data_IF_795751831163
#
_entry.id   IF_795751831163
#
_cell.length_a   1.000
_cell.length_b   1.000
_cell.length_c   1.000
_cell.angle_alpha   90.00
_cell.angle_beta   90.00
_cell.angle_gamma   90.00
#
_symmetry.space_group_name_H-M   'P 1'
#
loop_
_entity.id
_entity.type
_entity.pdbx_description
1 polymer ?
#
# COMPACT_ATOMS: atom_id res chain seq x y z
N UNK A 1 11.85 -17.74 -73.98
CA UNK A 1 13.15 -17.17 -74.46
C UNK A 1 13.98 -17.01 -73.03
N UNK A 2 14.69 -17.72 -72.61
CA UNK A 2 16.57 -16.96 -72.63
C UNK A 2 16.66 -16.68 -71.76
N UNK A 3 17.19 -17.08 -70.72
CA UNK A 3 18.63 -17.74 -70.85
C UNK A 3 19.50 -17.22 -69.85
N UNK A 4 20.03 -18.17 -68.51
CA UNK A 4 21.09 -18.43 -68.37
C UNK A 4 22.30 -17.42 -67.40
N UNK A 5 23.16 -17.70 -66.92
CA UNK A 5 23.39 -18.83 -66.36
C UNK A 5 25.00 -18.13 -65.23
N UNK A 6 25.31 -18.67 -64.57
CA UNK A 6 26.87 -19.35 -63.81
C UNK A 6 27.32 -18.50 -62.65
N UNK A 7 27.40 -19.35 -61.93
CA UNK A 7 28.29 -20.62 -60.95
C UNK A 7 29.83 -19.60 -61.35
N UNK A 8 30.82 -19.99 -59.88
CA UNK A 8 32.00 -20.85 -60.06
C UNK A 8 32.39 -20.05 -58.43
N UNK A 9 32.45 -20.96 -57.72
CA UNK A 9 33.04 -21.72 -56.69
C UNK A 9 34.53 -21.67 -57.16
N UNK A 10 35.45 -21.63 -55.94
CA UNK A 10 36.93 -22.29 -55.50
C UNK A 10 37.30 -21.68 -54.01
N UNK A 11 37.25 -22.66 -52.72
CA UNK A 11 38.03 -23.60 -52.63
C UNK A 11 39.41 -23.32 -52.33
N UNK A 12 39.41 -23.22 -50.87
CA UNK A 12 40.68 -24.17 -49.74
C UNK A 12 42.17 -23.09 -50.02
N UNK A 13 42.53 -22.61 -48.50
CA UNK A 13 43.20 -24.12 -48.05
C UNK A 13 43.52 -23.38 -46.81
N UNK A 14 43.44 -24.48 -45.54
CA UNK A 14 44.18 -24.43 -44.19
C UNK A 14 45.63 -24.28 -43.98
N UNK A 15 45.65 -23.11 -42.83
CA UNK A 15 46.88 -23.22 -42.05
C UNK A 15 46.57 -23.09 -40.57
N UNK A 16 46.70 -23.94 -39.48
CA UNK A 16 47.05 -24.09 -38.72
C UNK A 16 47.85 -23.58 -37.79
N UNK A 17 47.79 -22.53 -37.26
CA UNK A 17 48.62 -22.22 -36.10
C UNK A 17 48.24 -21.71 -34.67
N UNK A 18 48.63 -22.86 -33.56
CA UNK A 18 48.32 -22.71 -32.47
C UNK A 18 49.10 -21.30 -31.86
N UNK A 19 48.33 -20.36 -31.43
CA UNK A 19 48.88 -19.72 -30.20
C UNK A 19 47.69 -19.03 -29.43
N UNK A 20 48.15 -19.52 -28.39
CA UNK A 20 47.51 -19.39 -26.91
C UNK A 20 46.85 -18.00 -26.76
N UNK A 21 45.62 -17.32 -26.99
CA UNK A 21 45.13 -16.40 -26.51
C UNK A 21 44.66 -16.11 -25.03
N UNK A 22 45.09 -15.86 -24.53
CA UNK A 22 45.08 -15.08 -22.57
C UNK A 22 43.58 -14.66 -22.88
N UNK A 23 42.56 -14.78 -22.49
CA UNK A 23 41.60 -14.11 -22.08
C UNK A 23 41.35 -12.92 -21.37
N UNK A 24 41.64 -11.71 -22.37
CA UNK A 24 41.63 -10.34 -21.60
C UNK A 24 40.43 -9.94 -20.54
N UNK A 25 40.37 -10.29 -19.49
CA UNK A 25 39.30 -9.84 -18.02
C UNK A 25 39.31 -8.69 -18.87
N UNK A 26 38.34 -8.23 -19.18
CA UNK A 26 37.27 -7.27 -19.35
C UNK A 26 36.55 -7.24 -17.68
N UNK A 27 37.23 -6.16 -17.18
CA UNK A 27 36.58 -5.18 -15.64
C UNK A 27 35.20 -5.17 -15.92
N UNK A 28 34.08 -5.54 -15.41
CA UNK A 28 32.94 -5.18 -15.45
C UNK A 28 32.98 -4.16 -14.44
N UNK A 29 33.19 -2.73 -14.78
CA UNK A 29 32.95 -1.97 -13.75
C UNK A 29 31.64 -2.24 -12.44
N UNK A 30 32.13 -2.15 -11.76
CA UNK A 30 30.90 -1.82 -10.34
C UNK A 30 29.81 -1.28 -10.69
N UNK A 31 28.45 -1.52 -10.43
CA UNK A 31 26.96 -0.46 -10.40
C UNK A 31 27.89 0.95 -8.94
N UNK A 32 28.79 0.63 -8.47
CA UNK A 32 29.30 2.03 -7.73
C UNK A 32 30.15 2.45 -8.74
N UNK A 33 31.20 2.25 -9.65
CA UNK A 33 31.81 3.00 -10.78
C UNK A 33 30.82 3.42 -11.81
N UNK A 34 30.26 2.63 -11.67
CA UNK A 34 28.79 3.49 -13.07
C UNK A 34 28.18 4.60 -12.01
N UNK A 35 27.89 4.47 -11.05
CA UNK A 35 27.01 5.55 -10.38
C UNK A 35 28.35 6.68 -10.06
N UNK A 36 29.29 5.87 -9.85
CA UNK A 36 30.32 7.32 -9.44
C UNK A 36 30.80 8.28 -10.73
N UNK A 37 30.74 7.47 -11.78
CA UNK A 37 30.41 8.18 -13.50
C UNK A 37 29.52 9.29 -13.47
N UNK A 38 28.58 9.06 -13.15
CA UNK A 38 27.24 9.50 -13.31
C UNK A 38 27.27 10.91 -12.64
N UNK A 39 28.10 10.92 -11.73
CA UNK A 39 27.70 11.55 -10.49
C UNK A 39 28.80 12.94 -10.53
N UNK A 40 30.42 12.14 -11.26
CA UNK A 40 31.45 12.84 -11.36
C UNK A 40 30.84 13.34 -12.91
N UNK A 41 30.55 14.17 -13.16
CA UNK A 41 30.16 15.10 -14.01
C UNK A 41 31.22 16.01 -15.51
N UNK A 42 32.16 16.48 -14.42
CA UNK A 42 32.94 17.11 -15.31
C UNK A 42 34.77 16.17 -15.29
N UNK A 43 33.90 14.50 -14.64
CA UNK A 43 35.30 13.57 -14.87
C UNK A 43 36.94 13.44 -14.22
N UNK A 44 36.70 14.61 -13.35
CA UNK A 44 37.95 14.70 -12.72
C UNK A 44 38.11 13.59 -11.85
N UNK A 45 37.40 12.64 -11.75
CA UNK A 45 37.76 11.50 -10.22
C UNK A 45 37.07 12.06 -9.01
N UNK A 46 36.65 12.69 -8.82
CA UNK A 46 36.14 13.41 -7.14
C UNK A 46 34.49 13.74 -8.33
N UNK A 47 33.70 13.53 -6.67
CA UNK A 47 32.28 14.26 -6.78
C UNK A 47 32.86 15.76 -5.90
N UNK A 48 32.40 16.98 -6.86
CA UNK A 48 32.14 17.67 -6.04
C UNK A 48 31.41 18.41 -4.79
N UNK A 49 30.98 19.31 -3.79
CA UNK A 49 30.03 19.76 -3.33
C UNK A 49 28.72 20.02 -4.37
N UNK A 50 29.00 20.49 -5.46
CA UNK A 50 28.12 21.26 -6.69
C UNK A 50 27.48 20.54 -7.35
N UNK A 51 28.31 19.16 -7.91
CA UNK A 51 28.18 17.64 -8.34
C UNK A 51 26.90 17.10 -7.75
N UNK A 52 27.29 17.31 -6.24
CA UNK A 52 26.32 16.67 -5.25
C UNK A 52 25.53 17.04 -5.11
N UNK A 53 25.10 18.48 -4.86
CA UNK A 53 23.97 19.55 -4.75
C UNK A 53 22.81 19.55 -5.89
N UNK A 54 22.95 18.86 -7.26
CA UNK A 54 22.13 18.85 -8.28
C UNK A 54 21.27 17.54 -7.83
N UNK A 55 21.62 16.74 -7.14
CA UNK A 55 21.09 15.23 -6.71
C UNK A 55 19.55 15.70 -6.04
N UNK A 56 18.59 14.89 -6.95
CA UNK A 56 17.24 15.05 -6.56
C UNK A 56 16.79 14.97 -5.16
N UNK A 57 17.81 14.20 -4.38
CA UNK A 57 17.44 13.86 -2.70
C UNK A 57 18.58 15.05 -1.87
N UNK A 58 18.13 15.53 -1.42
CA UNK A 58 19.64 16.67 -0.35
C UNK A 58 18.87 15.96 0.98
N UNK A 59 19.76 15.44 1.15
CA UNK A 59 20.47 15.06 3.40
C UNK A 59 21.50 16.21 3.78
N UNK A 60 20.99 17.73 4.08
CA UNK A 60 21.90 18.37 4.54
C UNK A 60 23.53 18.37 5.15
N UNK A 61 23.45 16.95 5.71
CA UNK A 61 24.57 16.39 6.28
C UNK A 61 25.15 14.79 5.46
N UNK A 62 24.57 14.53 4.31
CA UNK A 62 25.20 13.57 3.68
C UNK A 62 26.58 13.59 2.75
N UNK A 63 26.44 14.72 2.29
CA UNK A 63 28.02 15.05 1.34
C UNK A 63 29.22 15.18 2.86
N UNK A 64 29.01 15.57 3.50
CA UNK A 64 29.87 15.83 4.80
C UNK A 64 30.31 14.37 5.32
N UNK A 65 29.58 13.34 5.16
CA UNK A 65 29.45 12.24 5.58
C UNK A 65 30.09 11.31 5.00
N UNK A 66 29.90 11.36 3.77
CA UNK A 66 30.85 10.68 2.33
C UNK A 66 32.29 10.99 2.33
N UNK A 67 32.53 12.77 1.98
CA UNK A 67 33.29 13.11 2.89
C UNK A 67 34.34 13.51 3.90
N UNK A 68 35.08 12.23 3.78
CA UNK A 68 35.36 11.51 5.39
C UNK A 68 36.47 12.21 5.90
N UNK A 69 37.79 12.65 4.82
CA UNK A 69 39.05 13.18 4.71
C UNK A 69 38.74 14.64 5.02
N UNK A 70 37.40 14.83 4.63
CA UNK A 70 37.17 16.90 4.89
C UNK A 70 38.07 17.64 3.97
N UNK A 71 38.18 16.98 2.96
CA UNK A 71 39.28 17.64 1.69
C UNK A 71 37.84 18.95 0.35
N UNK A 72 36.96 18.31 0.82
CA UNK A 72 35.64 18.90 -0.08
C UNK A 72 35.34 18.70 -1.34
N UNK A 73 35.48 17.52 -1.34
CA UNK A 73 34.94 16.32 -2.16
C UNK A 73 35.08 14.82 -1.94
N UNK A 74 34.48 14.22 -2.69
CA UNK A 74 34.32 12.67 -2.65
C UNK A 74 34.77 11.99 -3.59
N UNK A 75 36.02 11.42 -2.92
CA UNK A 75 36.76 10.33 -4.01
C UNK A 75 35.90 8.99 -4.45
N UNK A 76 36.53 8.05 -5.13
CA UNK A 76 35.91 7.30 -5.56
C UNK A 76 36.41 5.82 -4.30
N UNK A 77 37.58 6.35 -3.50
CA UNK A 77 37.40 5.67 -2.20
C UNK A 77 36.58 5.40 -1.15
N UNK A 78 35.64 6.61 -0.92
CA UNK A 78 35.23 7.48 0.04
C UNK A 78 33.54 6.78 -0.52
N UNK A 79 33.37 7.23 -2.19
CA UNK A 79 32.47 6.88 -2.48
C UNK A 79 32.29 4.94 -2.74
N UNK A 80 33.13 4.54 -2.63
CA UNK A 80 33.35 3.11 -2.69
C UNK A 80 32.98 2.49 -0.93
N UNK A 81 33.61 2.89 0.12
CA UNK A 81 33.12 2.41 1.03
C UNK A 81 32.11 2.95 1.53
N UNK A 82 31.43 3.77 1.05
CA UNK A 82 29.85 4.08 1.82
C UNK A 82 28.84 3.02 0.55
N UNK A 83 29.30 2.74 -0.64
CA UNK A 83 28.91 1.20 -1.25
C UNK A 83 29.04 -0.07 -0.53
N UNK A 84 30.38 -0.17 -0.12
CA UNK A 84 30.32 -1.46 0.76
C UNK A 84 29.85 -1.33 1.50
N UNK A 85 29.63 -0.60 2.54
CA UNK A 85 28.81 -0.44 3.84
C UNK A 85 27.58 -1.08 3.87
N UNK A 86 26.76 -0.54 2.18
CA UNK A 86 25.69 -0.79 2.08
C UNK A 86 25.84 -2.37 1.07
N UNK A 87 27.06 -2.91 1.09
CA UNK A 87 27.38 -4.20 0.84
C UNK A 87 27.71 -5.32 1.31
N UNK A 88 28.13 -4.50 2.70
CA UNK A 88 28.33 -5.65 3.39
C UNK A 88 27.14 -6.87 4.12
N UNK A 89 25.72 -7.01 3.60
CA UNK A 89 25.30 -7.67 3.91
C UNK A 89 25.21 -8.84 2.71
N UNK A 90 25.88 -8.57 1.55
CA UNK A 90 26.20 -9.73 0.65
C UNK A 90 26.88 -10.33 -0.38
N UNK A 91 27.96 -11.44 0.50
CA UNK A 91 29.21 -12.22 -0.31
C UNK A 91 27.90 -13.36 -1.06
N UNK A 92 28.06 -13.41 -2.32
CA UNK A 92 28.45 -14.39 -3.41
C UNK A 92 27.30 -14.63 -3.90
N UNK A 93 27.78 -14.66 -5.55
CA UNK A 93 26.96 -15.39 -6.39
C UNK A 93 26.10 -14.55 -7.72
N UNK A 94 27.24 -14.42 -8.95
CA UNK A 94 26.40 -14.03 -9.96
C UNK A 94 25.19 -14.86 -10.27
N UNK A 95 23.85 -13.97 -10.53
CA UNK A 95 22.91 -14.36 -10.87
C UNK A 95 21.84 -13.19 -10.68
N UNK A 96 20.84 -12.88 -11.95
CA UNK A 96 20.20 -11.68 -11.83
C UNK A 96 19.58 -11.98 -10.34
N UNK A 97 19.88 -11.47 -9.59
CA UNK A 97 19.30 -12.33 -8.18
C UNK A 97 17.48 -11.51 -7.62
N UNK A 98 16.98 -11.64 -8.27
CA UNK A 98 15.54 -11.67 -7.20
C UNK A 98 15.62 -11.43 -6.19
N UNK A 99 16.19 -10.54 -5.37
CA UNK A 99 16.08 -10.22 -3.68
C UNK A 99 14.99 -11.41 -3.21
N UNK A 100 15.19 -12.46 -3.12
CA UNK A 100 14.32 -13.33 -2.48
C UNK A 100 14.29 -13.09 -0.94
N UNK A 101 13.44 -12.46 -0.48
CA UNK A 101 13.06 -11.94 1.04
C UNK A 101 13.08 -13.63 1.70
N UNK A 102 14.25 -13.92 2.69
CA UNK A 102 14.16 -15.00 3.12
C UNK A 102 12.81 -15.29 3.54
N UNK A 103 11.48 -16.67 3.51
CA UNK A 103 10.15 -16.54 4.05
C UNK A 103 10.75 -16.75 5.52
N UNK A 104 9.60 -16.29 6.14
CA UNK A 104 9.68 -16.51 7.57
C UNK A 104 9.27 -17.77 7.88
N UNK A 105 10.69 -18.57 8.89
CA UNK A 105 9.96 -20.18 9.40
C UNK A 105 8.69 -19.77 10.18
N UNK A 106 7.26 -20.40 9.61
CA UNK A 106 6.58 -20.80 10.07
C UNK A 106 6.32 -21.24 11.68
N UNK A 107 6.02 -20.80 12.70
CA UNK A 107 5.82 -21.11 13.88
C UNK A 107 4.93 -22.17 14.03
N UNK A 108 4.65 -22.96 14.91
CA UNK A 108 3.51 -23.78 15.35
C UNK A 108 2.10 -22.60 15.18
N UNK A 109 1.13 -23.54 14.96
CA UNK A 109 -0.60 -22.75 15.20
C UNK A 109 -0.62 -22.29 17.12
N UNK A 110 -1.01 -20.90 16.54
CA UNK A 110 -1.28 -20.70 18.24
C UNK A 110 -2.65 -21.33 18.27
N UNK A 111 -3.55 -21.27 17.08
CA UNK A 111 -4.76 -21.76 16.99
C UNK A 111 -5.10 -22.72 15.99
N UNK A 112 -6.03 -23.76 16.34
CA UNK A 112 -6.20 -24.97 14.85
C UNK A 112 -6.88 -25.39 15.15
N UNK A 113 -8.73 -25.03 14.85
CA UNK A 113 -9.73 -25.60 15.06
C UNK A 113 -10.46 -25.87 14.44
N UNK A 114 -11.63 -27.01 14.26
CA UNK A 114 -12.23 -27.06 12.70
C UNK A 114 -11.83 -28.95 12.42
N UNK A 115 -12.28 -28.98 11.21
CA UNK A 115 -12.26 -30.25 10.55
C UNK A 115 -10.69 -30.74 9.94
N UNK A 116 -9.98 -31.44 10.29
CA UNK A 116 -8.46 -31.78 9.31
C UNK A 116 -8.61 -31.52 8.45
N UNK A 117 -9.54 -31.27 7.55
CA UNK A 117 -9.61 -30.64 6.24
C UNK A 117 -9.42 -29.09 5.79
N UNK A 118 -10.16 -28.67 7.21
CA UNK A 118 -9.98 -27.05 7.18
C UNK A 118 -9.05 -26.61 7.33
N UNK A 119 -8.08 -27.42 8.69
CA UNK A 119 -6.66 -27.05 9.09
C UNK A 119 -5.95 -27.14 8.18
N UNK A 120 -5.89 -27.93 7.06
CA UNK A 120 -5.05 -28.19 6.20
C UNK A 120 -5.14 -27.39 5.01
N UNK A 121 -6.00 -27.06 4.64
CA UNK A 121 -6.30 -25.66 3.67
C UNK A 121 -6.17 -24.50 4.72
N UNK A 122 -5.53 -24.10 6.08
CA UNK A 122 -5.74 -23.22 6.83
C UNK A 122 -3.88 -23.08 6.32
N UNK A 123 -3.37 -24.39 7.15
CA UNK A 123 -2.11 -23.99 6.83
C UNK A 123 -1.29 -23.91 5.39
N UNK A 124 -2.23 -24.15 4.63
CA UNK A 124 -1.38 -24.31 2.77
C UNK A 124 -1.60 -22.91 2.54
N UNK A 125 -2.82 -21.99 2.68
CA UNK A 125 -2.75 -20.77 2.93
C UNK A 125 -1.63 -19.87 4.17
N UNK A 126 -1.54 -20.42 4.74
CA UNK A 126 -0.50 -19.80 5.67
C UNK A 126 1.05 -19.77 5.07
N UNK A 127 1.49 -20.98 4.94
CA UNK A 127 2.69 -21.19 4.22
C UNK A 127 2.72 -20.32 2.95
N UNK A 128 1.83 -20.62 2.14
CA UNK A 128 2.15 -19.80 1.05
C UNK A 128 1.85 -17.83 1.30
N UNK A 129 1.35 -17.89 2.38
CA UNK A 129 1.71 -16.45 2.58
C UNK A 129 2.72 -16.17 3.45
N UNK A 130 3.46 -16.92 3.74
CA UNK A 130 4.99 -17.20 4.51
C UNK A 130 6.11 -16.76 3.35
N UNK A 131 5.64 -17.59 2.49
CA UNK A 131 6.30 -17.62 1.00
C UNK A 131 6.71 -16.38 0.78
N UNK A 132 5.47 -15.72 0.62
CA UNK A 132 5.18 -14.26 0.26
C UNK A 132 5.39 -13.15 1.19
N UNK A 133 5.99 -13.03 2.28
CA UNK A 133 6.45 -12.51 3.01
C UNK A 133 5.27 -12.04 4.17
N UNK A 134 4.61 -12.81 4.09
CA UNK A 134 3.31 -13.23 5.09
C UNK A 134 4.68 -13.50 6.83
N UNK A 135 3.78 -12.40 7.73
CA UNK A 135 3.93 -12.46 8.86
C UNK A 135 3.17 -13.03 10.09
N UNK A 136 1.81 -13.31 9.76
CA UNK A 136 1.14 -13.37 10.33
C UNK A 136 -0.34 -13.78 9.30
N UNK A 137 -1.43 -14.93 9.71
CA UNK A 137 -2.39 -15.26 9.53
C UNK A 137 -3.29 -15.39 10.76
N UNK A 138 -4.18 -14.58 10.71
CA UNK A 138 -5.46 -15.00 11.48
C UNK A 138 -6.56 -15.60 10.83
N UNK A 139 -7.46 -16.37 10.60
CA UNK A 139 -8.80 -17.17 10.37
C UNK A 139 -10.17 -16.88 11.18
N UNK A 140 -10.84 -16.02 10.99
CA UNK A 140 -12.12 -16.39 12.18
C UNK A 140 -13.15 -16.68 11.23
N UNK A 141 -13.86 -17.63 12.02
CA UNK A 141 -15.68 -18.23 11.33
C UNK A 141 -16.39 -17.86 11.99
N UNK A 142 -17.26 -17.55 11.56
CA UNK A 142 -18.78 -17.18 12.44
C UNK A 142 -18.23 -16.92 14.07
N UNK A 143 -17.70 -15.74 13.76
CA UNK A 143 -16.88 -14.85 15.41
C UNK A 143 -15.76 -15.44 15.95
N UNK A 144 -15.32 -17.10 15.56
CA UNK A 144 -14.77 -17.62 16.52
C UNK A 144 -13.35 -17.72 15.79
N UNK A 145 -11.73 -17.13 16.34
CA UNK A 145 -10.74 -17.33 16.25
C UNK A 145 -10.74 -19.27 15.51
N UNK A 146 -10.63 -19.48 14.65
CA UNK A 146 -10.31 -21.03 14.49
C UNK A 146 -8.68 -21.37 13.61
N UNK A 147 -7.90 -20.45 12.98
CA UNK A 147 -7.05 -20.77 12.85
C UNK A 147 -5.99 -19.18 13.27
N UNK A 148 -4.89 -19.44 13.92
CA UNK A 148 -4.00 -18.75 14.08
C UNK A 148 -2.35 -18.70 13.89
N UNK A 149 -1.61 -17.83 13.05
CA UNK A 149 -0.58 -18.98 13.03
C UNK A 149 0.42 -17.28 12.23
N UNK A 150 2.22 -17.23 12.87
CA UNK A 150 2.73 -16.40 12.56
C UNK A 150 3.97 -16.73 12.28
N UNK A 151 4.96 -16.36 11.73
CA UNK A 151 6.36 -16.49 11.25
C UNK A 151 6.86 -16.41 12.60
N UNK A 152 7.70 -17.23 12.97
CA UNK A 152 8.80 -17.36 14.49
C UNK A 152 9.40 -15.90 14.57
N UNK A 153 8.81 -15.34 16.15
CA UNK A 153 8.67 -13.87 16.71
C UNK A 153 7.44 -13.55 16.68
N UNK A 154 6.37 -13.99 15.65
CA UNK A 154 5.36 -13.49 15.51
C UNK A 154 4.24 -14.01 16.23
N UNK A 155 3.51 -13.14 17.41
CA UNK A 155 2.94 -13.98 18.48
C UNK A 155 1.54 -12.76 18.22
N UNK A 156 0.32 -13.81 18.79
CA UNK A 156 -0.92 -13.08 18.84
C UNK A 156 -0.88 -11.43 19.32
N UNK A 157 -0.07 -11.09 20.04
CA UNK A 157 -0.39 -9.76 20.85
C UNK A 157 0.72 -9.02 20.07
N UNK A 158 1.31 -9.55 18.72
CA UNK A 158 1.98 -8.64 18.09
C UNK A 158 1.54 -7.90 17.03
N UNK A 159 1.64 -6.29 17.22
CA UNK A 159 0.87 -5.49 16.66
C UNK A 159 1.67 -4.81 15.28
N UNK A 160 1.01 -5.30 13.92
CA UNK A 160 1.88 -4.63 13.02
C UNK A 160 1.11 -3.16 12.36
N UNK A 161 1.07 -2.21 11.22
CA UNK A 161 1.35 -1.24 10.88
C UNK A 161 0.14 -1.70 9.88
N UNK A 162 -1.10 -1.45 9.60
CA UNK A 162 -2.17 -1.92 8.56
C UNK A 162 -2.08 -1.08 7.85
N UNK A 163 -0.74 0.58 7.43
CA UNK A 163 -1.17 0.86 6.69
C UNK A 163 -2.66 1.83 5.62
N UNK A 164 -2.56 1.48 4.91
CA UNK A 164 -3.71 1.89 3.86
C UNK A 164 -5.28 1.29 4.29
N UNK A 165 -5.03 0.25 5.03
CA UNK A 165 -6.43 -0.66 5.58
C UNK A 165 -7.01 0.52 6.83
N UNK A 166 -5.96 1.27 7.28
CA UNK A 166 -7.09 2.65 8.04
C UNK A 166 -7.46 2.82 7.97
N UNK A 167 -7.76 3.38 6.06
CA UNK A 167 -9.11 4.11 5.12
C UNK A 167 -10.11 3.64 5.69
N UNK A 168 -10.52 2.16 5.72
CA UNK A 168 -11.63 1.15 5.69
C UNK A 168 -12.38 1.72 6.91
N UNK A 169 -11.90 2.24 7.89
CA UNK A 169 -12.56 2.78 9.46
C UNK A 169 -13.55 3.66 9.02
N UNK A 170 -13.87 4.41 7.88
CA UNK A 170 -14.27 6.02 7.53
C UNK A 170 -15.83 5.73 6.61
N UNK A 171 -15.71 4.56 6.37
CA UNK A 171 -16.97 4.40 5.66
C UNK A 171 -17.86 3.97 6.61
N UNK A 172 -18.12 3.12 7.87
CA UNK A 172 -18.69 2.79 9.03
C UNK A 172 -18.70 4.16 9.65
N UNK A 173 -17.87 4.92 10.15
CA UNK A 173 -18.05 6.06 10.49
C UNK A 173 -18.90 7.13 9.99
N UNK A 174 -18.89 7.20 8.64
CA UNK A 174 -19.41 7.71 7.66
C UNK A 174 -21.00 7.48 8.34
N UNK A 175 -21.96 6.16 8.19
CA UNK A 175 -22.41 5.59 8.43
C UNK A 175 -23.41 5.73 9.90
N UNK A 176 -21.83 5.93 10.90
CA UNK A 176 -23.22 6.25 12.28
C UNK A 176 -23.35 7.93 12.21
N UNK A 177 -22.46 8.67 11.43
CA UNK A 177 -22.78 10.08 11.34
C UNK A 177 -23.87 10.41 10.34
N UNK A 178 -24.00 9.99 9.60
CA UNK A 178 -25.59 9.52 9.18
C UNK A 178 -27.23 9.50 9.28
N UNK A 179 -26.70 8.18 10.46
CA UNK A 179 -27.68 7.79 11.25
C UNK A 179 -28.14 8.60 12.32
N UNK A 180 -26.77 9.54 13.04
CA UNK A 180 -27.03 10.63 14.01
C UNK A 180 -27.71 11.89 12.83
N UNK A 181 -27.80 11.81 11.93
CA UNK A 181 -28.26 13.54 11.36
C UNK A 181 -27.27 14.18 11.16
N UNK A 182 -25.92 14.02 11.04
CA UNK A 182 -24.99 15.03 10.69
C UNK A 182 -24.82 15.61 9.11
N UNK A 183 -25.04 14.69 8.18
CA UNK A 183 -24.80 14.82 6.92
C UNK A 183 -25.44 13.42 6.44
N UNK A 184 -25.47 13.66 4.65
CA UNK A 184 -25.95 12.66 3.66
C UNK A 184 -25.04 12.06 2.73
N UNK A 185 -25.06 11.28 2.27
CA UNK A 185 -24.01 10.61 1.31
C UNK A 185 -24.15 12.06 0.01
N UNK A 186 -25.13 12.28 -0.51
CA UNK A 186 -25.30 13.35 -1.53
C UNK A 186 -25.38 14.83 -1.36
N UNK A 187 -25.00 15.15 0.17
CA UNK A 187 -24.81 16.48 0.23
C UNK A 187 -23.60 17.16 -0.32
N UNK A 188 -23.71 18.26 -0.52
CA UNK A 188 -22.61 18.91 -1.09
C UNK A 188 -21.41 19.55 0.14
N UNK A 189 -20.25 19.00 -0.21
CA UNK A 189 -19.32 19.61 1.27
C UNK A 189 -19.45 20.86 1.16
N UNK A 190 -19.32 22.05 0.19
CA UNK A 190 -19.56 23.10 0.22
C UNK A 190 -20.44 23.63 1.06
N UNK A 191 -21.20 23.50 1.35
CA UNK A 191 -22.19 23.46 2.10
C UNK A 191 -21.90 23.54 3.61
N UNK A 192 -20.66 23.16 4.02
CA UNK A 192 -20.16 23.35 5.41
C UNK A 192 -18.87 23.92 5.16
N UNK A 193 -17.95 23.59 3.78
CA UNK A 193 -16.43 24.09 3.35
C UNK A 193 -16.77 25.10 2.94
N UNK A 194 -17.32 26.59 2.77
CA UNK A 194 -17.33 27.47 2.28
C UNK A 194 -16.51 27.67 1.41
N UNK A 195 -15.07 27.72 1.76
CA UNK A 195 -13.76 27.84 0.53
C UNK A 195 -14.56 27.55 -0.73
N UNK A 196 -15.14 26.34 -1.32
CA UNK A 196 -15.40 25.48 -2.43
C UNK A 196 -16.71 26.10 -2.70
N UNK A 197 -17.74 26.82 -2.62
CA UNK A 197 -18.57 27.82 -3.04
C UNK A 197 -18.30 28.20 -4.10
N UNK A 198 -17.39 28.72 -4.69
CA UNK A 198 -17.00 29.99 -5.76
C UNK A 198 -16.53 29.11 -6.64
N UNK A 199 -16.22 27.81 -6.43
CA UNK A 199 -15.56 26.97 -7.60
C UNK A 199 -16.59 26.21 -8.26
N UNK A 200 -16.47 25.93 -9.47
CA UNK A 200 -17.32 25.23 -10.11
C UNK A 200 -17.51 23.42 -10.24
N UNK A 201 -16.84 23.40 -9.69
CA UNK A 201 -16.19 21.75 -9.75
C UNK A 201 -16.34 21.47 -8.28
N UNK A 202 -15.52 22.01 -7.36
CA UNK A 202 -15.13 21.71 -6.20
C UNK A 202 -16.45 22.00 -4.87
N UNK A 203 -17.62 23.19 -5.61
CA UNK A 203 -19.01 23.18 -5.41
C UNK A 203 -20.20 22.17 -5.56
N UNK A 204 -19.81 21.22 -6.31
CA UNK A 204 -20.27 19.95 -6.47
C UNK A 204 -19.69 18.69 -6.27
N UNK A 205 -18.42 18.95 -5.34
CA UNK A 205 -18.19 17.22 -4.33
C UNK A 205 -18.86 17.32 -3.28
N UNK A 206 -19.50 15.91 -3.27
CA UNK A 206 -20.61 15.58 -2.18
C UNK A 206 -19.44 14.70 -1.41
N UNK A 207 -20.19 14.15 -0.37
CA UNK A 207 -19.50 13.46 0.70
C UNK A 207 -19.68 11.98 -0.03
N UNK A 208 -20.33 11.29 -0.77
CA UNK A 208 -19.85 10.31 -1.37
C UNK A 208 -18.25 10.67 -2.19
N UNK A 209 -18.44 11.71 -3.12
CA UNK A 209 -17.45 11.56 -3.79
C UNK A 209 -15.67 11.57 -3.11
N UNK A 210 -16.16 11.88 -1.53
CA UNK A 210 -14.79 12.32 -0.93
C UNK A 210 -14.32 10.51 -0.27
N UNK A 211 -15.49 10.13 0.21
CA UNK A 211 -15.63 8.41 0.33
C UNK A 211 -15.25 7.47 -0.69
N UNK A 212 -15.31 7.75 -2.21
CA UNK A 212 -15.44 7.03 -2.89
C UNK A 212 -13.70 7.07 -3.94
N UNK A 213 -13.33 8.34 -3.34
CA UNK A 213 -11.82 8.67 -3.63
C UNK A 213 -12.03 9.20 -5.33
N UNK A 214 -13.53 9.59 -5.87
CA UNK A 214 -13.80 10.64 -7.11
C UNK A 214 -13.80 12.32 -7.03
N UNK A 215 -13.57 12.35 -5.80
CA UNK A 215 -13.42 13.84 -5.88
C UNK A 215 -13.25 14.83 -6.53
N UNK A 216 -12.46 13.92 -7.58
CA UNK A 216 -11.93 15.21 -8.87
C UNK A 216 -10.93 15.89 -8.00
N UNK A 217 -10.29 15.65 -7.18
CA UNK A 217 -9.49 17.24 -6.38
C UNK A 217 -7.73 16.68 -6.82
N UNK A 218 -6.90 17.17 -6.87
CA UNK A 218 -5.57 17.65 -7.29
C UNK A 218 -4.88 15.96 -6.39
N UNK A 219 -4.81 15.13 -6.35
CA UNK A 219 -4.25 14.09 -5.83
C UNK A 219 -2.72 13.82 -5.65
N UNK A 220 -2.26 14.73 -4.98
CA UNK A 220 -0.78 14.48 -4.80
C UNK A 220 -0.12 12.98 -4.38
N UNK A 221 1.01 12.94 -4.65
CA UNK A 221 1.56 11.36 -4.43
C UNK A 221 2.31 11.35 -3.14
N UNK A 222 1.89 10.48 -2.33
CA UNK A 222 2.89 10.59 -0.74
C UNK A 222 2.31 11.48 0.22
N UNK A 223 1.40 12.27 -0.01
CA UNK A 223 0.84 13.13 1.10
C UNK A 223 1.09 12.40 2.17
N UNK A 224 1.18 11.35 2.77
CA UNK A 224 0.96 10.79 4.02
C UNK A 224 2.44 11.25 4.52
N UNK A 225 3.28 10.87 3.51
CA UNK A 225 5.20 11.19 3.54
C UNK A 225 5.60 12.45 3.85
N UNK A 226 4.60 13.23 3.39
CA UNK A 226 5.40 14.62 2.93
C UNK A 226 4.92 15.15 4.68
N UNK A 227 5.94 15.79 4.95
CA UNK A 227 6.58 16.52 6.46
C UNK A 227 6.45 17.64 6.00
N UNK A 228 6.42 18.15 4.97
CA UNK A 228 6.49 19.95 4.45
C UNK A 228 4.82 20.43 5.06
N UNK A 229 4.05 19.58 4.69
CA UNK A 229 2.65 19.92 4.82
C UNK A 229 2.25 19.69 6.15
N UNK A 230 2.57 21.00 6.91
CA UNK A 230 1.91 20.73 8.54
C UNK A 230 0.33 20.34 8.50
N UNK A 231 -0.40 21.01 7.96
CA UNK A 231 -1.84 20.80 8.38
C UNK A 231 -2.54 20.38 6.88
N UNK A 232 -2.60 19.01 6.89
CA UNK A 232 -2.90 18.13 5.75
C UNK A 232 -4.54 18.46 5.42
N UNK A 233 -5.21 18.89 6.31
CA UNK A 233 -6.78 19.08 6.13
C UNK A 233 -6.91 20.39 5.45
N UNK A 234 -6.49 21.34 5.84
CA UNK A 234 -6.09 22.90 5.03
C UNK A 234 -5.43 22.74 3.71
N UNK A 235 -4.79 21.80 3.74
CA UNK A 235 -3.65 21.41 2.38
C UNK A 235 -4.87 20.76 1.35
N UNK A 236 -5.92 20.10 2.01
CA UNK A 236 -6.48 19.24 1.01
C UNK A 236 -8.15 20.22 0.74
N UNK A 237 -8.41 20.90 1.26
CA UNK A 237 -8.81 21.88 1.25
C UNK A 237 -9.01 23.07 -0.32
N UNK A 238 -7.58 23.33 -0.28
CA UNK A 238 -6.72 24.39 -0.90
C UNK A 238 -6.31 23.34 -2.13
N UNK A 239 -6.51 22.26 -2.29
CA UNK A 239 -6.00 21.63 -3.38
C UNK A 239 -7.00 22.15 -4.63
N UNK A 240 -6.69 22.13 -6.15
CA UNK A 240 -7.46 22.30 -7.33
C UNK A 240 -8.07 21.06 -7.72
N UNK A 241 -9.75 21.63 -8.20
CA UNK A 241 -10.22 20.15 -8.50
C UNK A 241 -9.57 20.13 -9.98
N UNK A 242 -9.18 19.29 -10.28
CA UNK A 242 -8.90 18.97 -12.07
C UNK A 242 -9.65 17.70 -13.10
N UNK A 243 -10.67 17.51 -12.09
CA UNK A 243 -11.58 16.73 -12.95
C UNK A 243 -12.85 17.02 -12.26
N UNK A 244 -13.91 16.39 -13.30
CA UNK A 244 -15.50 16.86 -12.36
C UNK A 244 -15.66 15.69 -10.98
N UNK A 245 -16.40 15.48 -10.07
CA UNK A 245 -16.22 14.75 -9.45
C UNK A 245 -17.42 13.96 -9.55
N UNK A 246 -16.79 12.69 -9.28
CA UNK A 246 -17.77 10.83 -9.75
C UNK A 246 -16.87 10.87 -11.07
N UNK A 247 -16.24 11.71 -11.70
CA UNK A 247 -15.79 10.96 -13.20
C UNK A 247 -14.55 9.91 -13.02
N UNK A 248 -14.18 10.44 -12.23
CA UNK A 248 -12.58 9.91 -11.99
C UNK A 248 -11.79 9.51 -10.47
N UNK A 249 -11.49 8.05 -10.62
CA UNK A 249 -10.91 7.71 -9.34
C UNK A 249 -9.41 7.76 -9.26
N UNK A 250 -9.19 8.33 -7.96
CA UNK A 250 -7.54 8.79 -7.46
C UNK A 250 -7.60 8.10 -6.23
N UNK A 251 -6.46 7.03 -6.49
CA UNK A 251 -6.28 6.46 -4.68
C UNK A 251 -5.18 7.36 -4.15
N UNK A 252 -5.58 8.41 -3.32
CA UNK A 252 -4.81 9.67 -2.77
C UNK A 252 -5.75 9.57 -1.54
N UNK A 253 -4.81 9.70 -0.19
CA UNK A 253 -5.39 10.34 1.21
C UNK A 253 -6.14 11.62 1.08
N UNK A 254 -5.83 12.65 -0.03
CA UNK A 254 -6.32 14.31 0.09
C UNK A 254 -7.75 14.03 0.06
N UNK A 255 -8.84 13.23 -0.19
CA UNK A 255 -9.86 13.05 0.07
C UNK A 255 -10.43 12.77 1.26
N UNK A 256 -9.92 11.79 2.04
CA UNK A 256 -10.13 11.22 3.59
C UNK A 256 -9.51 12.99 4.58
N UNK A 257 -8.18 13.64 4.27
CA UNK A 257 -7.97 15.17 5.23
C UNK A 257 -9.36 15.77 4.69
N UNK A 258 -9.80 15.94 3.14
CA UNK A 258 -11.05 17.13 2.84
C UNK A 258 -12.16 16.17 3.72
N UNK A 259 -12.31 15.49 4.14
CA UNK A 259 -13.35 14.71 4.61
C UNK A 259 -13.46 14.66 6.58
N UNK A 260 -11.76 14.34 6.67
CA UNK A 260 -11.77 15.10 8.60
C UNK A 260 -12.37 16.33 8.85
N UNK A 261 -11.39 17.44 7.63
CA UNK A 261 -12.15 18.24 8.29
C UNK A 261 -13.11 19.06 7.65
N UNK A 262 -14.27 18.26 7.37
CA UNK A 262 -16.17 18.33 6.46
C UNK A 262 -16.49 18.12 7.96
N UNK A 263 -15.94 16.80 8.50
CA UNK A 263 -16.43 16.26 9.62
C UNK A 263 -16.30 17.09 10.84
N UNK A 264 -15.02 17.01 11.28
CA UNK A 264 -14.61 18.66 12.26
C UNK A 264 -15.80 19.67 12.49
N UNK A 265 -15.48 20.12 11.17
CA UNK A 265 -16.72 21.68 11.45
C UNK A 265 -18.23 20.93 10.84
N UNK A 266 -18.55 19.42 11.08
CA UNK A 266 -19.70 19.33 11.40
C UNK A 266 -19.98 18.97 12.66
N UNK A 267 -19.11 18.18 13.05
CA UNK A 267 -18.77 18.14 14.53
C UNK A 267 -19.15 19.45 15.63
N UNK A 268 -17.90 20.48 15.22
CA UNK A 268 -17.94 21.54 15.76
C UNK A 268 -19.64 22.47 15.98
N UNK A 269 -19.68 22.29 14.92
CA UNK A 269 -21.41 23.02 15.04
C UNK A 269 -22.81 21.98 16.00
N UNK A 270 -22.10 20.78 16.64
CA UNK A 270 -22.94 20.25 17.27
C UNK A 270 -22.25 20.44 18.41
N UNK A 271 -22.88 21.22 19.79
CA UNK A 271 -22.43 21.92 20.91
C UNK A 271 -22.66 20.28 21.94
N UNK A 272 -21.15 20.23 22.38
CA UNK A 272 -20.93 18.64 23.47
C UNK A 272 -20.82 17.49 22.65
N UNK A 273 -20.48 17.45 21.08
CA UNK A 273 -20.12 16.58 20.34
C UNK A 273 -18.41 16.31 20.23
N UNK A 274 -17.99 15.06 19.64
CA UNK A 274 -16.61 14.82 19.59
C UNK A 274 -15.67 16.05 18.84
N UNK A 275 -14.86 16.66 19.05
CA UNK A 275 -14.52 17.34 18.26
C UNK A 275 -13.24 17.25 16.88
N UNK A 276 -13.08 15.79 16.94
CA UNK A 276 -12.84 15.39 15.59
C UNK A 276 -12.66 14.55 15.04
N UNK A 277 -12.84 13.80 13.87
CA UNK A 277 -13.41 12.61 13.14
C UNK A 277 -13.15 11.26 14.10
N UNK A 278 -11.61 11.48 14.15
CA UNK A 278 -11.22 10.32 15.29
C UNK A 278 -11.77 10.27 16.51
N UNK A 279 -11.76 10.96 17.16
CA UNK A 279 -12.65 11.49 18.96
C UNK A 279 -14.18 10.60 18.42
N UNK A 280 -15.10 10.79 17.54
CA UNK A 280 -15.99 10.45 16.61
C UNK A 280 -15.83 8.68 16.27
N UNK A 281 -14.60 8.28 15.76
CA UNK A 281 -14.60 7.28 15.63
C UNK A 281 -14.12 6.24 17.03
N UNK A 282 -13.24 6.71 17.52
CA UNK A 282 -13.37 6.36 18.85
C UNK A 282 -14.35 5.91 19.76
N UNK A 283 -15.40 7.11 19.71
CA UNK A 283 -16.10 7.00 20.38
C UNK A 283 -17.57 6.17 19.67
N UNK A 284 -17.29 5.58 18.54
CA UNK A 284 -18.71 5.62 18.01
C UNK A 284 -18.63 4.16 17.31
N UNK A 285 -17.30 3.64 17.27
CA UNK A 285 -16.57 2.12 16.38
C UNK A 285 -15.56 1.61 17.75
N UNK A 286 -14.74 2.54 18.02
CA UNK A 286 -13.80 1.24 18.42
C UNK A 286 -13.87 1.14 20.26
N UNK A 287 -14.28 2.13 20.78
CA UNK A 287 -14.91 1.86 21.98
C UNK A 287 -16.08 0.48 21.91
N UNK A 288 -17.04 0.73 21.32
CA UNK A 288 -17.95 -0.13 21.34
C UNK A 288 -17.74 -1.52 20.74
N UNK A 289 -16.84 -2.11 19.72
CA UNK A 289 -16.40 -3.12 19.95
C UNK A 289 -15.33 -3.61 20.51
N UNK A 290 -14.63 -2.69 21.98
CA UNK A 290 -13.50 -2.75 22.21
C UNK A 290 -12.52 -3.16 21.23
N UNK A 291 -12.04 -2.21 20.20
CA UNK A 291 -11.17 -2.24 19.59
C UNK A 291 -10.00 -1.68 20.13
N UNK A 292 -8.63 -1.52 20.59
CA UNK A 292 -7.95 -0.70 21.08
C UNK A 292 -6.31 -0.83 20.00
N UNK A 293 -6.18 0.42 19.36
CA UNK A 293 -4.94 0.07 18.90
C UNK A 293 -3.95 0.24 19.88
N UNK A 294 -3.14 -0.27 19.57
CA UNK A 294 -1.37 -0.42 19.99
C UNK A 294 -0.72 0.88 19.77
N UNK A 295 -1.38 1.75 18.42
CA UNK A 295 -0.95 3.25 18.10
C UNK A 295 -1.86 3.71 17.18
N UNK A 296 -2.11 4.93 17.09
CA UNK A 296 -2.44 5.65 16.02
C UNK A 296 -1.85 6.53 15.59
N UNK A 297 -0.81 6.83 14.22
CA UNK A 297 -0.14 7.98 14.30
C UNK A 297 -0.49 9.11 14.15
N UNK A 298 -0.16 9.80 14.28
CA UNK A 298 -0.40 11.29 14.40
C UNK A 298 0.14 11.97 13.11
N UNK A 299 -0.29 13.38 12.77
CA UNK A 299 0.25 14.07 11.64
C UNK A 299 0.97 15.08 12.78
N UNK A 300 1.70 16.08 11.51
CA UNK A 300 2.19 17.46 12.44
C UNK A 300 1.74 18.44 13.55
N UNK A 301 0.23 18.40 12.78
CA UNK A 301 -0.67 19.51 13.76
C UNK A 301 -1.22 18.24 15.20
N UNK A 302 -0.56 17.00 15.35
CA UNK A 302 -1.18 16.56 16.42
C UNK A 302 -2.55 15.48 15.88
N UNK A 303 -3.14 15.85 14.66
CA UNK A 303 -4.35 15.08 14.50
C UNK A 303 -3.93 13.52 13.66
N UNK A 304 -4.89 12.91 13.87
CA UNK A 304 -4.72 11.13 13.75
C UNK A 304 -4.45 11.40 11.87
N UNK A 305 -3.21 10.35 11.63
CA UNK A 305 -3.22 10.24 10.39
C UNK A 305 -4.25 9.17 9.69
N UNK A 306 -5.27 9.22 8.83
CA UNK A 306 -6.66 9.30 8.76
C UNK A 306 -6.46 8.06 7.72
N UNK A 307 -5.43 8.02 6.76
CA UNK A 307 -5.42 7.55 5.66
C UNK A 307 -4.37 5.84 6.01
N UNK A 308 -3.55 6.33 7.32
CA UNK A 308 -2.22 4.92 7.56
C UNK A 308 -1.76 4.64 8.95
N UNK A 309 -2.84 5.49 9.69
CA UNK A 309 -2.34 5.58 11.23
C UNK A 309 -2.47 4.28 12.24
N UNK A 310 -3.05 3.51 11.74
CA UNK A 310 -3.53 2.74 12.87
C UNK A 310 -2.32 1.15 12.75
N UNK A 311 -2.31 1.12 14.18
CA UNK A 311 -1.19 -0.02 14.20
C UNK A 311 -1.73 -1.31 15.35
N UNK A 312 -2.12 -2.48 15.09
CA UNK A 312 -3.43 -3.68 15.27
C UNK A 312 -2.64 -4.62 15.19
N UNK A 313 -3.19 -5.37 16.45
CA UNK A 313 -2.54 -6.78 16.55
C UNK A 313 -3.80 -7.26 15.63
N UNK A 314 -3.33 -8.73 14.80
CA UNK A 314 -4.67 -9.55 14.10
C UNK A 314 -6.04 -9.37 14.36
N UNK A 315 -5.70 -9.98 15.85
CA UNK A 315 -7.27 -10.01 16.60
C UNK A 315 -7.70 -8.75 16.55
N UNK A 316 -7.63 -7.30 16.91
CA UNK A 316 -7.41 -6.21 17.07
C UNK A 316 -8.40 -5.58 15.86
N UNK A 317 -8.06 -5.83 14.68
CA UNK A 317 -7.95 -5.70 13.30
C UNK A 317 -9.45 -6.74 12.68
N UNK A 318 -9.48 -7.97 13.35
CA UNK A 318 -10.14 -8.66 12.59
C UNK A 318 -11.93 -8.35 13.73
N UNK A 319 -11.59 -7.17 14.63
CA UNK A 319 -12.99 -7.08 15.23
C UNK A 319 -13.54 -6.19 14.26
N UNK A 320 -13.11 -5.18 13.58
CA UNK A 320 -13.51 -4.71 12.51
C UNK A 320 -14.20 -5.18 11.62
N UNK A 321 -13.52 -6.08 10.82
CA UNK A 321 -13.73 -7.49 9.90
C UNK A 321 -15.34 -7.86 10.42
N UNK A 322 -15.19 -8.16 11.63
CA UNK A 322 -16.44 -8.79 12.43
C UNK A 322 -17.62 -8.02 12.61
N UNK A 323 -17.36 -6.83 13.11
CA UNK A 323 -18.69 -5.76 12.84
C UNK A 323 -19.30 -6.14 11.37
N UNK A 324 -18.36 -5.59 10.27
CA UNK A 324 -18.76 -5.67 8.75
C UNK A 324 -19.59 -7.37 8.70
N UNK A 325 -19.01 -7.98 8.98
CA UNK A 325 -19.42 -9.33 8.72
C UNK A 325 -21.32 -9.78 9.07
N UNK A 326 -21.46 -8.58 10.32
CA UNK A 326 -22.54 -8.72 11.14
C UNK A 326 -23.14 -7.30 10.73
N UNK A 327 -22.78 -7.31 9.41
CA UNK A 327 -23.74 -6.12 9.04
C UNK A 327 -23.93 -4.77 9.75
N UNK A 328 -22.89 -4.75 10.97
CA UNK A 328 -22.93 -3.59 11.62
C UNK A 328 -23.60 -4.15 13.06
N UNK A 329 -23.78 -5.02 13.38
CA UNK A 329 -24.07 -5.76 14.69
C UNK A 329 -23.17 -6.14 15.36
N UNK A 330 -22.84 -5.86 16.95
CA UNK A 330 -22.04 -5.84 17.72
C UNK A 330 -22.55 -6.55 18.95
N UNK A 331 -22.04 -7.99 19.61
CA UNK A 331 -22.89 -8.35 20.95
C UNK A 331 -24.45 -8.00 20.66
N UNK A 332 -24.81 -8.62 20.12
CA UNK A 332 -26.52 -8.25 19.61
C UNK A 332 -27.20 -6.78 19.73
N UNK A 333 -26.33 -5.96 19.40
CA UNK A 333 -26.42 -4.29 19.84
C UNK A 333 -26.02 -3.69 18.29
N UNK A 334 -27.61 -3.27 17.03
CA UNK A 334 -27.00 -2.28 15.75
C UNK A 334 -26.33 -1.08 16.45
N UNK A 335 -24.99 -1.14 16.09
CA UNK A 335 -23.94 -0.06 16.25
C UNK A 335 -24.19 1.13 14.44
N UNK A 336 -23.88 -0.06 13.46
CA UNK A 336 -24.02 1.10 12.27
C UNK A 336 -25.31 0.02 11.83
N UNK A 337 -26.47 1.10 11.36
CA UNK A 337 -27.65 0.98 10.83
C UNK A 337 -26.89 0.13 9.27
N UNK A 338 -27.40 -1.02 8.65
CA UNK A 338 -26.96 -1.50 7.90
C UNK A 338 -27.34 -0.91 6.61
N UNK A 339 -28.55 -0.51 6.54
CA UNK A 339 -28.45 0.64 5.28
C UNK A 339 -28.14 1.98 4.77
N UNK A 340 -27.35 2.41 6.06
CA UNK A 340 -26.61 3.33 5.95
C UNK A 340 -24.60 2.55 5.64
N UNK A 341 -24.68 1.47 5.74
CA UNK A 341 -23.15 0.78 5.82
C UNK A 341 -23.09 0.17 4.80
N UNK A 342 -24.18 -0.15 4.00
CA UNK A 342 -24.37 -0.96 2.81
C UNK A 342 -23.86 -0.24 1.57
N UNK A 343 -23.72 1.10 1.50
CA UNK A 343 -23.06 2.45 -0.07
C UNK A 343 -21.69 1.74 0.55
N UNK A 344 -20.95 1.28 1.65
CA UNK A 344 -19.48 1.05 1.74
C UNK A 344 -19.04 -0.13 0.88
N UNK A 345 -19.96 -0.69 0.05
CA UNK A 345 -19.62 -1.95 -0.31
C UNK A 345 -20.31 -1.99 -1.79
N UNK A 346 -21.09 -1.25 -2.38
CA UNK A 346 -21.30 -1.18 -3.52
C UNK A 346 -20.46 -0.24 -4.48
N UNK A 347 -20.46 -0.77 -5.61
CA UNK A 347 -19.58 0.17 -6.80
C UNK A 347 -19.81 1.61 -6.62
N UNK A 348 -18.62 2.22 -6.90
CA UNK A 348 -18.21 3.80 -7.24
C UNK A 348 -18.86 3.71 -8.62
N UNK A 349 -19.22 5.28 -9.30
CA UNK A 349 -19.58 5.04 -10.74
C UNK A 349 -18.13 5.41 -11.46
N UNK A 350 -16.74 5.55 -10.62
CA UNK A 350 -15.74 5.89 -10.79
C UNK A 350 -14.93 4.65 -10.84
N UNK A 351 -15.23 3.43 -10.02
CA UNK A 351 -14.45 2.55 -9.97
C UNK A 351 -15.40 1.61 -9.74
N UNK A 352 -15.50 0.61 -10.42
CA UNK A 352 -16.21 -0.45 -9.70
C UNK A 352 -15.91 -1.40 -8.53
N UNK A 353 -14.55 -1.44 -8.67
CA UNK A 353 -13.60 -2.31 -7.52
C UNK A 353 -13.74 -1.76 -5.90
N UNK A 354 -14.01 -0.28 -6.26
CA UNK A 354 -14.08 0.68 -4.82
C UNK A 354 -15.08 1.24 -4.67
N UNK A 355 -15.76 0.82 -3.63
CA UNK A 355 -16.79 0.98 -2.50
C UNK A 355 -16.46 2.65 -1.60
N UNK A 356 -17.07 2.61 -0.86
CA UNK A 356 -16.79 4.05 0.47
C UNK A 356 -15.64 3.28 1.38
N UNK A 357 -14.33 3.36 0.65
CA UNK A 357 -13.14 3.09 1.81
C UNK A 357 -12.59 2.01 1.97
N UNK A 358 -13.51 0.87 1.11
CA UNK A 358 -13.55 -0.96 0.90
C UNK A 358 -12.99 -1.47 -0.34
N UNK A 359 -12.49 -2.32 -0.49
CA UNK A 359 -11.88 -2.65 -2.07
C UNK A 359 -12.88 -3.71 -2.16
N UNK A 360 -13.87 -4.14 -3.35
CA UNK A 360 -14.92 -4.61 -3.55
C UNK A 360 -14.19 -6.08 -4.89
N UNK A 361 -14.79 -7.53 -4.27
CA UNK A 361 -14.33 -8.07 -5.47
C UNK A 361 -14.55 -7.76 -6.98
N UNK A 362 -14.27 -7.23 -7.81
CA UNK A 362 -15.05 -6.90 -8.90
C UNK A 362 -13.97 -6.21 -9.40
N UNK A 363 -13.61 -6.17 -11.08
CA UNK A 363 -13.38 -5.91 -11.83
C UNK A 363 -12.68 -4.29 -11.78
N UNK A 364 -11.82 -3.59 -12.06
CA UNK A 364 -11.71 -2.55 -11.73
C UNK A 364 -12.05 -1.74 -13.57
N UNK A 365 -12.91 -0.85 -13.84
CA UNK A 365 -13.00 -0.78 -15.18
C UNK A 365 -11.79 0.39 -15.64
N UNK A 366 -11.16 1.09 -14.29
CA UNK A 366 -9.75 1.48 -14.72
C UNK A 366 -8.64 1.54 -14.26
N UNK A 367 -8.09 -0.05 -14.65
CA UNK A 367 -6.63 -0.25 -14.21
C UNK A 367 -5.13 0.34 -14.38
N UNK A 368 -5.66 1.86 -14.96
CA UNK A 368 -4.54 3.27 -14.84
C UNK A 368 -5.11 3.89 -13.84
N UNK A 369 -6.31 3.68 -13.22
CA UNK A 369 -6.26 4.69 -12.24
C UNK A 369 -5.96 3.93 -10.40
N UNK A 370 -5.33 2.59 -10.85
CA UNK A 370 -4.54 2.06 -9.74
C UNK A 370 -2.86 1.92 -10.10
N UNK A 371 -3.44 2.61 -11.07
CA UNK A 371 -1.58 2.79 -11.89
C UNK A 371 -1.37 4.30 -11.06
N UNK A 372 0.15 4.31 -11.12
CA UNK A 372 0.93 6.15 -11.13
C UNK A 372 0.40 6.55 -11.81
N UNK A 373 0.00 7.48 -13.23
CA UNK A 373 0.27 8.14 -14.28
C UNK A 373 1.49 8.98 -14.23
N UNK A 374 3.02 7.79 -14.01
CA UNK A 374 3.73 8.23 -14.57
C UNK A 374 4.62 7.02 -15.49
N UNK A 375 5.06 6.62 -16.27
CA UNK A 375 5.09 6.23 -17.63
C UNK A 375 6.40 4.66 -17.02
N UNK A 376 6.83 5.25 -16.27
CA UNK A 376 8.08 4.36 -15.97
C UNK A 376 7.87 3.47 -14.74
N UNK A 377 6.77 3.29 -13.57
CA UNK A 377 6.31 2.63 -12.81
C UNK A 377 4.99 2.16 -12.68
N UNK A 378 4.69 1.45 -13.40
CA UNK A 378 3.58 0.45 -13.94
C UNK A 378 3.49 -0.44 -13.20
N UNK A 379 4.34 -0.84 -12.34
CA UNK A 379 4.43 -2.09 -11.38
C UNK A 379 4.53 -2.14 -10.36
N UNK A 380 4.05 -1.25 -9.76
CA UNK A 380 4.53 -1.60 -8.54
C UNK A 380 3.38 -0.34 -7.44
N UNK A 381 2.17 -0.70 -7.33
CA UNK A 381 1.23 -0.11 -6.63
C UNK A 381 1.36 -1.22 -4.89
N UNK A 382 1.83 -1.06 -4.34
CA UNK A 382 2.08 -1.21 -3.13
C UNK A 382 1.12 -1.93 -2.36
N UNK A 383 -0.43 -2.13 -2.52
CA UNK A 383 -1.42 -2.49 -2.12
C UNK A 383 -1.31 -3.98 -3.45
N UNK A 384 -1.16 -4.19 -4.70
CA UNK A 384 -1.24 -4.50 -5.57
C UNK A 384 -2.42 -5.58 -5.67
N UNK A 385 -3.46 -4.78 -5.48
CA UNK A 385 -4.77 -5.45 -5.73
C UNK A 385 -5.09 -5.44 -7.23
N UNK A 386 -5.01 -6.93 -7.72
CA UNK A 386 -6.18 -7.43 -8.89
C UNK A 386 -6.78 -6.77 -9.66
N UNK A 387 -6.48 -6.10 -11.08
CA UNK A 387 -7.33 -5.14 -12.13
C UNK A 387 -8.60 -6.00 -12.03
N UNK A 388 -8.65 -7.61 -11.80
CA UNK A 388 -10.14 -8.61 -12.55
C UNK A 388 -10.42 -8.70 -11.03
N UNK A 389 -9.82 -8.06 -9.71
CA UNK A 389 -11.16 -8.05 -8.51
C UNK A 389 -9.73 -9.23 -7.37
N UNK A 390 -10.41 -9.31 -6.24
CA UNK A 390 -9.73 -9.42 -5.35
C UNK A 390 -9.82 -11.82 -5.78
N UNK A 391 -10.89 -12.39 -5.80
CA UNK A 391 -10.90 -13.63 -6.44
C UNK A 391 -12.00 -13.60 -7.44
N UNK A 392 -11.63 -13.28 -8.85
CA UNK A 392 -12.22 -12.77 -10.28
C UNK A 392 -13.33 -14.16 -10.01
N UNK A 393 -14.38 -13.92 -10.59
CA UNK A 393 -15.62 -14.96 -10.84
C UNK A 393 -15.83 -15.82 -9.36
N UNK A 394 -15.46 -15.54 -8.51
CA UNK A 394 -15.96 -16.63 -7.08
C UNK A 394 -16.34 -15.39 -5.79
N UNK A 395 -17.27 -15.83 -5.13
CA UNK A 395 -17.48 -15.29 -4.06
C UNK A 395 -18.17 -13.34 -4.07
N UNK A 396 -18.72 -13.34 -4.59
CA UNK A 396 -19.08 -11.21 -4.94
C UNK A 396 -19.41 -10.90 -3.74
N UNK A 397 -19.16 -11.18 -2.75
CA UNK A 397 -19.67 -10.56 -1.65
C UNK A 397 -18.42 -10.49 -0.60
N UNK A 398 -17.07 -10.69 -0.84
CA UNK A 398 -15.45 -10.40 -0.27
C UNK A 398 -15.46 -8.86 -0.38
N UNK A 399 -15.26 -8.56 0.48
CA UNK A 399 -15.17 -7.14 0.62
C UNK A 399 -13.41 -7.14 1.40
N UNK A 400 -12.86 -6.46 0.92
CA UNK A 400 -11.51 -6.26 1.37
C UNK A 400 -10.80 -4.69 2.33
N UNK A 401 -10.00 -4.57 3.26
CA UNK A 401 -9.35 -3.09 3.42
C UNK A 401 -7.99 -3.73 3.43
N UNK A 402 -7.22 -3.18 2.65
CA UNK A 402 -5.74 -3.47 1.96
C UNK A 402 -4.73 -2.16 2.41
N UNK A 403 -4.00 -2.67 2.44
CA UNK A 403 -2.89 -1.60 2.96
C UNK A 403 -1.34 -2.01 2.48
N UNK A 404 -0.68 -1.09 2.30
CA UNK A 404 0.89 -0.96 1.46
C UNK A 404 1.36 -2.06 1.91
N UNK A 405 1.82 -3.10 1.28
CA UNK A 405 2.94 -4.18 1.44
C UNK A 405 2.20 -5.54 1.78
N UNK A 406 0.74 -5.33 1.15
CA UNK A 406 -0.47 -6.52 1.34
C UNK A 406 -0.56 -6.77 2.70
N UNK A 407 -0.80 -5.79 3.38
CA UNK A 407 -1.61 -6.23 4.54
C UNK A 407 -2.68 -6.00 4.07
N UNK A 408 -3.48 -6.91 4.97
CA UNK A 408 -4.92 -7.43 4.17
C UNK A 408 -6.09 -7.71 5.67
N UNK A 409 -7.01 -7.41 5.63
CA UNK A 409 -8.16 -7.64 6.18
C UNK A 409 -8.95 -8.12 5.21
N UNK A 410 -9.92 -9.43 4.79
CA UNK A 410 -11.21 -9.62 3.98
C UNK A 410 -11.92 -10.01 5.12
N UNK A 411 -13.12 -9.76 4.48
CA UNK A 411 -14.77 -10.15 5.12
C UNK A 411 -15.51 -10.71 4.06
N UNK A 412 -15.48 -11.83 4.39
CA UNK A 412 -16.78 -12.86 3.16
C UNK A 412 -17.85 -12.89 3.78
N UNK A 413 -18.61 -12.20 4.24
CA UNK A 413 -20.31 -12.61 5.19
C UNK A 413 -20.84 -13.91 4.98
N UNK A 414 -20.90 -14.54 2.97
CA UNK A 414 -21.80 -15.31 3.39
C UNK A 414 -21.55 -16.64 3.72
N UNK A 415 -19.67 -16.61 4.07
CA UNK A 415 -19.74 -17.37 4.61
C UNK A 415 -18.79 -17.89 5.89
N UNK A 416 -19.07 -16.61 6.35
CA UNK A 416 -18.97 -16.52 8.09
C UNK A 416 -17.29 -15.98 8.57
N UNK A 417 -16.56 -15.39 7.08
CA UNK A 417 -15.12 -15.55 7.11
C UNK A 417 -15.21 -14.47 7.51
N UNK A 418 -13.67 -13.92 8.41
CA UNK A 418 -13.03 -12.92 8.14
C UNK A 418 -11.60 -13.29 8.53
N UNK A 419 -10.66 -12.54 7.76
CA UNK A 419 -9.29 -13.24 7.73
C UNK A 419 -8.19 -11.61 7.55
N UNK A 420 -6.96 -11.80 8.64
CA UNK A 420 -6.24 -11.04 8.33
C UNK A 420 -4.59 -11.78 7.91
N UNK A 421 -3.89 -10.88 7.03
CA UNK A 421 -3.02 -11.15 6.77
C UNK A 421 -2.08 -9.88 7.10
N UNK A 422 -0.62 -10.43 7.61
CA UNK A 422 0.24 -9.22 8.03
C UNK A 422 1.28 -9.80 7.46
N UNK A 423 2.48 -8.49 6.42
CA UNK A 423 3.49 -8.69 6.14
C UNK A 423 4.76 -7.77 6.24
N UNK A 424 5.99 -8.51 5.60
CA UNK A 424 6.70 -8.49 5.29
C UNK A 424 7.36 -6.78 4.99
N UNK A 425 6.49 -6.10 4.90
CA UNK A 425 6.69 -4.91 3.78
C UNK A 425 7.13 -3.49 5.17
N UNK A 426 8.63 -3.41 5.23
CA UNK A 426 9.07 -1.97 5.53
C UNK A 426 8.67 -1.17 4.60
N UNK A 427 7.93 -0.76 4.59
CA UNK A 427 7.03 0.53 3.60
C UNK A 427 8.03 1.86 3.99
N UNK A 428 8.13 2.16 5.62
CA UNK A 428 8.80 3.05 5.63
C UNK A 428 10.26 2.96 5.27
N UNK A 429 11.04 1.92 4.73
CA UNK A 429 12.35 2.01 4.60
C UNK A 429 12.01 1.88 3.13
N UNK A 430 11.54 1.33 2.43
CA UNK A 430 11.18 0.87 0.93
C UNK A 430 10.64 2.62 0.26
N UNK A 431 10.10 3.16 1.09
CA UNK A 431 9.83 4.49 0.71
C UNK A 431 11.05 5.39 0.81
N UNK A 432 11.01 5.53 2.09
CA UNK A 432 13.28 6.39 2.30
C UNK A 432 14.53 6.10 1.61
N UNK A 433 14.28 4.81 1.06
CA UNK A 433 15.29 4.38 0.04
C UNK A 433 14.84 4.68 -1.06
N UNK A 434 13.61 4.56 -1.71
CA UNK A 434 13.49 4.43 -2.98
C UNK A 434 13.27 2.98 -3.18
N UNK A 435 13.96 2.03 -2.61
CA UNK A 435 14.07 0.35 -2.86
C UNK A 435 12.73 -0.43 -2.42
N UNK A 436 11.98 -0.13 -3.56
CA UNK A 436 11.02 -1.11 -3.39
C UNK A 436 11.50 -2.85 -3.94
N UNK A 437 12.61 -3.04 -4.60
CA UNK A 437 12.68 -4.12 -4.78
C UNK A 437 12.55 -5.50 -3.41
N UNK A 438 12.80 -4.72 -2.40
CA UNK A 438 12.99 -5.47 -0.29
C UNK A 438 11.55 -5.45 -0.36
N UNK A 439 10.53 -5.13 -0.61
CA UNK A 439 9.04 -5.50 -0.39
C UNK A 439 8.91 -7.10 -1.42
N UNK A 440 8.45 -8.28 -0.68
CA UNK A 440 8.18 -9.23 -1.63
C UNK A 440 6.95 -8.97 -1.30
N UNK A 441 6.30 -8.90 -2.87
CA UNK A 441 5.13 -8.25 -3.34
C UNK A 441 4.63 -9.56 -4.42
N UNK A 442 5.13 -10.61 -3.82
CA UNK A 442 4.44 -11.72 -5.00
C UNK A 442 3.44 -12.55 -4.77
N UNK A 443 2.87 -12.18 -2.91
CA UNK A 443 1.59 -12.72 -3.16
C UNK A 443 0.21 -12.18 -3.96
N UNK A 444 -1.01 -12.94 -4.47
CA UNK A 444 -1.84 -13.06 -4.98
C UNK A 444 -2.77 -13.75 -4.36
N UNK A 445 -3.79 -12.46 -4.19
CA UNK A 445 -4.88 -12.95 -3.17
C UNK A 445 -5.66 -13.62 -4.16
N UNK A 446 -6.37 -14.15 -5.37
CA UNK A 446 -6.88 -15.20 -6.03
C UNK A 446 -5.98 -16.67 -5.58
N UNK A 447 -4.97 -16.60 -5.73
CA UNK A 447 -4.08 -17.80 -5.10
C UNK A 447 -4.14 -18.13 -3.36
N UNK A 448 -4.42 -17.70 -2.99
CA UNK A 448 -4.15 -17.59 -1.53
C UNK A 448 -5.70 -17.48 -1.13
N UNK A 449 -6.74 -17.75 -1.72
CA UNK A 449 -8.44 -18.19 -1.57
C UNK A 449 -8.49 -19.57 -2.23
N UNK A 450 -7.70 -19.66 -3.24
CA UNK A 450 -7.84 -21.29 -3.82
C UNK A 450 -7.31 -22.08 -2.71
N UNK A 451 -6.06 -22.08 -2.33
CA UNK A 451 -5.57 -23.22 -1.18
C UNK A 451 -6.40 -22.59 0.17
N UNK A 452 -7.14 -21.17 0.65
CA UNK A 452 -7.80 -21.10 1.95
C UNK A 452 -9.26 -22.22 1.81
N UNK A 453 -9.56 -22.14 0.42
CA UNK A 453 -10.67 -22.59 0.11
C UNK A 453 -10.60 -24.04 -0.48
N UNK A 454 -9.77 -24.36 -1.06
CA UNK A 454 -9.40 -25.61 -1.89
C UNK A 454 -10.43 -25.52 -3.22
N UNK A 455 -10.61 -24.79 -3.78
CA UNK A 455 -11.68 -24.26 -4.98
C UNK A 455 -10.71 -23.59 -6.11
N UNK A 456 -10.84 -23.89 -7.10
CA UNK A 456 -9.28 -23.86 -8.05
C UNK A 456 -10.58 -22.85 -9.26
#
# INVERSE_FOLDING_TARGET
MTSHSRMLSVVTVMILLSMAAIPGVMAQTSDADARFAQLDSDGDGRISKDEFDKLPVRRADAFKRLDRNGDGAIDRTEFAAFADRRGQGRTNGGATAQTTVTPGKLANPIVALGSPVDIARYRAASVYSAETGGLHLLVMQDGNIVFEQGVEGSTADRAYQIASGTKSFWGPVAAVAMARGLFTLDERVADTISEWQGDPRKSRITVRHLLSFSSGLEAPRRLWADKTVENKGAFAIAQKAVADPGTQFAYSEVHLYAFSEFMRRKLAARLGGPSSAFAFLKETILDPIGLTPTRWATERNGEPAMGHGAVLTAREWAKLGELIRLGGTWNGKQLVRPDLLAPCFSSSGANQAYGLTWWLNKASLNPAATADDAGAVRRRSTERISADGIWPGQAPDIVMAAGAGQQRLYVWPSRGLVIVRYSNADMAAAVMSGDYARMNLSFEDKRFFELLTGVR
#
